data_IF_924661259356
#
_entry.id   IF_924661259356
#
_cell.length_a   1.000
_cell.length_b   1.000
_cell.length_c   1.000
_cell.angle_alpha   90.00
_cell.angle_beta   90.00
_cell.angle_gamma   90.00
#
_symmetry.space_group_name_H-M   'P 1'
#
loop_
_entity.id
_entity.type
_entity.pdbx_description
1 polymer ?
#
# COMPACT_ATOMS: atom_id res chain seq x y z
N UNK A 1 7.58 4.24 -13.73
CA UNK A 1 7.18 3.27 -13.49
C UNK A 1 7.51 2.26 -12.98
N UNK A 2 7.39 2.02 -11.78
CA UNK A 2 8.55 0.70 -10.72
C UNK A 2 6.94 0.24 -10.05
N UNK A 3 6.97 -1.89 -9.87
CA UNK A 3 5.74 -1.93 -9.05
C UNK A 3 6.10 -2.49 -7.82
N UNK A 4 6.06 -2.47 -6.46
CA UNK A 4 6.13 -2.96 -5.50
C UNK A 4 5.57 -3.51 -4.97
N UNK A 5 5.22 -4.75 -4.28
CA UNK A 5 4.66 -5.72 -3.28
C UNK A 5 5.24 -5.07 -2.22
N UNK A 6 3.97 -5.26 -1.38
CA UNK A 6 4.35 -5.07 0.79
C UNK A 6 3.43 -6.21 0.78
N UNK A 7 4.46 -6.99 1.88
CA UNK A 7 2.90 -7.88 3.32
C UNK A 7 2.66 -7.65 4.20
N UNK A 8 1.79 -7.33 4.93
CA UNK A 8 0.73 -6.41 5.66
C UNK A 8 0.41 -7.49 6.28
N UNK A 9 0.73 -8.17 7.27
CA UNK A 9 0.14 -9.12 7.86
C UNK A 9 -0.92 -8.72 8.73
N UNK A 10 -1.21 -7.88 8.78
CA UNK A 10 -2.22 -6.50 9.99
C UNK A 10 -3.57 -7.01 8.85
N UNK A 11 -3.63 -7.00 7.62
CA UNK A 11 -4.78 -6.81 6.62
C UNK A 11 -5.22 -8.37 6.95
N UNK A 12 -6.63 -8.33 7.14
CA UNK A 12 -7.74 -9.27 7.83
C UNK A 12 -8.93 -8.99 7.14
N UNK A 13 -9.23 -7.90 6.31
CA UNK A 13 -10.68 -8.09 5.65
C UNK A 13 -10.54 -7.25 4.68
N UNK A 14 -11.24 -7.00 3.46
CA UNK A 14 -11.63 -6.64 2.17
C UNK A 14 -11.53 -4.84 2.36
N UNK A 15 -12.01 -4.62 3.61
CA UNK A 15 -12.57 -3.52 4.09
C UNK A 15 -11.02 -2.44 4.39
N UNK A 16 -10.07 -3.29 4.98
CA UNK A 16 -8.60 -2.61 5.16
C UNK A 16 -8.12 -2.52 3.94
N UNK A 17 -7.97 -3.29 2.96
CA UNK A 17 -7.62 -3.28 1.58
C UNK A 17 -8.07 -1.25 0.76
N UNK A 18 -9.83 -1.98 1.17
CA UNK A 18 -9.88 -0.80 0.08
C UNK A 18 -9.86 0.88 0.97
N UNK A 19 -9.50 0.91 2.37
CA UNK A 19 -9.28 2.02 3.20
C UNK A 19 -7.64 2.19 2.80
N UNK A 20 -6.67 1.29 2.75
CA UNK A 20 -5.13 1.58 2.23
C UNK A 20 -5.51 2.24 1.03
N UNK A 21 -6.09 1.00 0.05
CA UNK A 21 -6.03 1.57 -1.56
C UNK A 21 -6.45 3.31 -1.59
N UNK A 22 -7.55 3.48 -1.40
CA UNK A 22 -7.77 4.95 -1.28
C UNK A 22 -7.01 5.66 -0.96
N UNK A 23 -6.40 5.79 0.43
CA UNK A 23 -5.22 6.39 0.97
C UNK A 23 -4.04 6.68 -0.19
N UNK A 24 -3.12 5.59 -0.32
CA UNK A 24 -2.38 5.48 -1.57
C UNK A 24 -2.78 5.45 -2.63
N UNK A 25 -3.73 5.72 -3.62
CA UNK A 25 -4.09 6.45 -4.60
C UNK A 25 -4.22 8.15 -4.87
N UNK A 26 -4.48 8.35 -3.37
CA UNK A 26 -3.79 9.93 -3.26
C UNK A 26 -2.35 10.65 -2.99
N UNK A 27 -1.89 9.24 -3.05
CA UNK A 27 -0.25 9.90 -3.03
C UNK A 27 0.52 10.20 -3.84
N UNK A 28 0.80 11.56 -4.28
CA UNK A 28 1.82 12.07 -5.45
C UNK A 28 2.48 11.08 -5.99
N UNK A 29 2.68 10.80 -6.88
CA UNK A 29 3.46 9.79 -8.00
C UNK A 29 2.33 8.04 -7.71
N UNK A 30 1.78 7.78 -7.15
CA UNK A 30 1.20 6.47 -7.61
C UNK A 30 0.44 7.08 -8.50
N UNK A 31 0.48 5.59 -9.37
CA UNK A 31 -0.86 5.32 -10.54
C UNK A 31 -1.47 4.29 -10.09
N UNK A 32 -1.10 3.04 -9.27
CA UNK A 32 -1.88 2.20 -9.06
C UNK A 32 -1.81 1.54 -7.81
N UNK A 33 -3.14 1.32 -7.50
CA UNK A 33 -2.80 0.41 -5.96
C UNK A 33 -4.28 -0.42 -6.20
N UNK A 34 -3.34 -1.83 -6.03
CA UNK A 34 -3.92 -2.96 -5.52
C UNK A 34 -3.90 -4.12 -4.55
N UNK A 35 -4.72 -4.87 -4.37
CA UNK A 35 -4.26 -5.41 -2.37
C UNK A 35 -5.36 -6.53 -2.95
N UNK A 36 -4.56 -7.71 -1.94
CA UNK A 36 -5.01 -9.12 -1.99
C UNK A 36 -5.11 -9.71 -0.27
N UNK A 37 -6.06 -9.03 0.75
CA UNK A 37 -6.69 -9.77 1.80
C UNK A 37 -6.23 -10.96 2.49
N UNK A 38 -6.50 -11.95 1.58
CA UNK A 38 -6.43 -13.47 1.35
C UNK A 38 -4.64 -13.74 1.63
N UNK A 39 -4.02 -13.08 0.72
CA UNK A 39 -2.45 -13.13 0.60
C UNK A 39 -1.58 -11.89 1.52
N UNK A 40 -2.39 -11.29 1.99
CA UNK A 40 -1.77 -10.22 3.10
C UNK A 40 -0.85 -9.31 2.51
N UNK A 41 -1.49 -8.84 0.76
CA UNK A 41 -0.28 -8.04 0.16
C UNK A 41 -0.87 -7.32 -0.57
N UNK A 42 -0.40 -5.84 -1.08
CA UNK A 42 -0.61 -4.84 -1.34
C UNK A 42 0.21 -4.67 -2.25
N UNK A 43 0.10 -4.09 -3.54
CA UNK A 43 0.93 -3.96 -4.89
C UNK A 43 0.47 -2.85 -4.97
N UNK A 44 1.82 -1.84 -5.03
CA UNK A 44 1.41 -0.40 -5.53
C UNK A 44 2.53 -0.20 -6.53
N UNK A 45 1.84 0.69 -7.53
CA UNK A 45 2.30 1.13 -8.71
C UNK A 45 3.51 2.62 -8.78
N UNK A 46 4.23 2.92 -8.55
CA UNK A 46 4.58 4.41 -8.20
C UNK A 46 5.87 4.58 -9.34
N UNK A 47 6.03 6.17 -9.75
CA UNK A 47 6.67 6.68 -10.37
C UNK A 47 8.59 7.23 -9.59
N UNK A 48 8.14 7.47 -8.41
CA UNK A 48 9.24 8.43 -7.77
C UNK A 48 9.09 7.45 -6.39
N UNK A 49 10.76 8.10 -6.36
CA UNK A 49 11.38 6.77 -4.88
C UNK A 49 10.65 7.81 -3.47
N UNK A 50 10.05 9.10 -3.83
CA UNK A 50 9.83 9.88 -2.48
C UNK A 50 8.01 9.07 -2.58
N UNK A 51 7.34 8.53 -3.42
CA UNK A 51 6.24 8.02 -3.37
C UNK A 51 6.23 6.66 -2.82
N UNK A 52 7.28 6.11 -2.43
CA UNK A 52 7.42 4.91 -1.90
C UNK A 52 7.50 5.08 -0.33
N UNK A 53 8.43 5.87 -0.06
CA UNK A 53 8.35 6.55 1.27
C UNK A 53 7.34 7.10 1.52
N UNK A 54 6.33 8.12 1.32
CA UNK A 54 4.90 8.15 1.10
C UNK A 54 4.03 7.04 1.85
N UNK A 55 4.03 6.11 0.78
CA UNK A 55 3.45 4.77 0.93
C UNK A 55 3.68 3.94 2.14
N UNK A 56 4.95 3.75 2.31
CA UNK A 56 5.46 3.01 3.51
C UNK A 56 4.97 3.91 4.81
N UNK A 57 5.14 5.52 5.11
CA UNK A 57 4.58 6.45 6.01
C UNK A 57 2.77 5.97 6.01
N UNK A 58 2.38 5.70 5.51
CA UNK A 58 0.96 6.24 5.36
C UNK A 58 0.73 4.49 5.87
N UNK A 59 1.16 3.98 5.30
CA UNK A 59 0.88 2.37 6.29
C UNK A 59 1.26 2.38 7.34
N UNK A 60 2.32 2.39 7.85
CA UNK A 60 2.51 2.15 9.12
C UNK A 60 1.35 3.37 10.61
N UNK A 61 1.37 4.70 10.02
CA UNK A 61 0.13 5.22 10.36
C UNK A 61 -0.95 5.09 10.73
N UNK A 62 -1.72 4.23 9.16
CA UNK A 62 -2.81 3.72 9.06
C UNK A 62 -3.03 2.24 9.95
N UNK A 63 -1.59 1.59 10.54
CA UNK A 63 -1.33 0.66 11.78
C UNK A 63 -1.36 -0.56 10.84
N UNK A 64 -0.91 -0.24 9.52
CA UNK A 64 -0.46 -1.29 8.39
C UNK A 64 0.88 -1.57 8.02
N UNK A 65 1.73 -1.73 9.40
CA UNK A 65 2.91 -1.89 8.92
C UNK A 65 3.42 -2.56 8.02
N UNK A 66 4.33 -2.72 6.91
CA UNK A 66 4.51 -3.66 5.97
C UNK A 66 5.66 -4.89 6.40
N UNK A 67 5.66 -6.14 6.42
CA UNK A 67 6.58 -7.08 7.15
C UNK A 67 7.70 -7.55 6.04
N UNK A 68 7.92 -6.82 5.33
CA UNK A 68 9.06 -7.09 4.25
C UNK A 68 10.47 -6.40 4.69
#
# INVERSE_FOLDING_TARGET
MTVKTFHIPNISCGHCVKSIKSELEEVSGVSRVDGDPEKKVITVEYETPDALKTIHETLIDMNFPPDD
#
